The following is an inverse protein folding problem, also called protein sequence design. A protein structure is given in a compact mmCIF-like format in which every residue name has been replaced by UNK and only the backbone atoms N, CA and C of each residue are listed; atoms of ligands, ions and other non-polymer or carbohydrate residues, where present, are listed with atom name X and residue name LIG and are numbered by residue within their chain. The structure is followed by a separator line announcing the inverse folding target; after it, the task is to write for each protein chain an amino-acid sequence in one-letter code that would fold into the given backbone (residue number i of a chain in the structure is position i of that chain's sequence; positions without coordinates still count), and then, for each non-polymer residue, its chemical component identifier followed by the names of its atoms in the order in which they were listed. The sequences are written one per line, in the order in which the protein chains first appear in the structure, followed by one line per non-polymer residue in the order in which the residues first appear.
data_IF_248858334563
#
_entry.id   IF_248858334563
#
_cell.length_a   1.000
_cell.length_b   1.000
_cell.length_c   1.000
_cell.angle_alpha   90.00
_cell.angle_beta   90.00
_cell.angle_gamma   90.00
#
_symmetry.space_group_name_H-M   'P 1'
#
loop_
_entity.id
_entity.type
_entity.pdbx_description
1 polymer ?
#
# COMPACT_ATOMS: atom_id res chain seq x y z
N UNK A 1 -13.10 1.75 14.80
CA UNK A 1 -12.16 0.41 14.04
C UNK A 1 -11.35 0.84 14.07
N UNK A 2 -10.03 -0.37 14.65
CA UNK A 2 -8.92 -0.25 15.23
C UNK A 2 -7.94 -0.63 14.05
N UNK A 3 -6.99 0.06 13.38
CA UNK A 3 -5.97 -0.29 12.54
C UNK A 3 -5.16 -1.44 12.98
N UNK A 4 -5.24 -2.27 11.99
CA UNK A 4 -4.41 -3.34 12.07
C UNK A 4 -3.32 -4.11 11.29
N UNK A 5 -2.51 -4.20 12.08
CA UNK A 5 -0.99 -4.16 10.70
C UNK A 5 -0.92 -5.71 9.97
N UNK A 6 -0.88 -5.06 8.66
CA UNK A 6 -1.38 -5.57 7.41
C UNK A 6 -0.18 -5.94 7.25
N UNK A 7 1.00 -7.58 7.67
CA UNK A 7 2.17 -7.85 7.00
C UNK A 7 2.09 -7.84 5.39
N UNK A 8 3.04 -7.68 4.81
CA UNK A 8 3.31 -7.94 3.73
C UNK A 8 3.80 -9.38 3.43
N UNK A 9 3.10 -10.22 2.36
CA UNK A 9 3.78 -11.09 2.06
C UNK A 9 4.59 -11.21 0.61
N UNK A 10 3.86 -10.35 0.05
CA UNK A 10 3.77 -10.64 -1.44
C UNK A 10 3.32 -8.99 -1.91
N UNK A 11 4.58 -8.69 -2.91
CA UNK A 11 4.24 -7.86 -3.81
C UNK A 11 3.94 -8.20 -5.61
N UNK A 12 3.24 -7.84 -6.01
CA UNK A 12 2.61 -8.60 -7.28
C UNK A 12 3.04 -7.81 -8.05
N UNK A 13 2.83 -5.89 -7.76
CA UNK A 13 2.97 -5.05 -9.39
C UNK A 13 3.21 -3.96 -8.55
N UNK A 14 3.50 -2.81 -8.60
CA UNK A 14 3.72 -1.65 -8.65
C UNK A 14 3.62 -0.69 -9.66
N UNK A 15 2.32 -0.30 -9.91
CA UNK A 15 2.10 1.02 -10.85
C UNK A 15 1.81 2.59 -10.36
N UNK A 16 2.63 3.35 -11.58
CA UNK A 16 2.72 4.71 -10.78
C UNK A 16 0.66 4.97 -10.86
N UNK A 17 0.25 5.74 -9.81
CA UNK A 17 -1.42 5.93 -10.16
C UNK A 17 -1.28 7.59 -10.51
N UNK A 18 -1.95 7.65 -11.50
CA UNK A 18 -2.47 9.18 -11.70
C UNK A 18 -4.08 9.52 -11.96
N UNK A 19 -4.27 10.11 -11.33
CA UNK A 19 -5.80 10.02 -11.50
C UNK A 19 -6.27 11.90 -10.96
N UNK A 20 -7.46 12.09 -11.11
CA UNK A 20 -8.02 13.65 -11.33
C UNK A 20 -7.86 14.12 -9.48
N UNK A 21 -7.95 13.49 -8.73
CA UNK A 21 -8.01 13.78 -7.34
C UNK A 21 -6.25 13.38 -6.94
N UNK A 22 -5.67 13.16 -7.64
CA UNK A 22 -4.10 12.73 -7.14
C UNK A 22 -3.76 14.46 -7.69
N UNK A 23 -4.28 15.25 -8.44
CA UNK A 23 -3.93 16.87 -9.07
C UNK A 23 -4.22 17.62 -7.83
N UNK A 24 -4.81 17.51 -7.14
CA UNK A 24 -4.71 18.28 -5.48
C UNK A 24 -4.13 17.88 -4.61
N UNK A 25 -3.19 17.27 -4.96
CA UNK A 25 -1.68 17.00 -4.32
C UNK A 25 -0.57 16.58 -4.26
N UNK A 26 -0.05 17.58 -4.33
CA UNK A 26 2.09 17.51 -5.01
C UNK A 26 2.45 16.45 -4.13
N UNK A 27 2.11 15.61 -4.38
CA UNK A 27 2.40 14.23 -4.22
C UNK A 27 2.21 13.25 -5.08
N UNK A 28 3.10 12.42 -5.74
CA UNK A 28 3.36 11.33 -6.50
C UNK A 28 2.52 9.75 -6.05
N UNK A 29 1.57 9.45 -6.28
CA UNK A 29 1.26 8.01 -6.07
C UNK A 29 1.84 6.68 -6.56
N UNK A 30 1.35 5.66 -5.67
CA UNK A 30 1.58 4.18 -6.55
C UNK A 30 0.63 3.87 -6.06
N UNK A 31 -0.07 2.67 -7.15
CA UNK A 31 -0.84 1.76 -6.95
C UNK A 31 -0.38 0.51 -7.02
N UNK A 32 -0.15 -0.51 -5.51
CA UNK A 32 0.36 -1.45 -5.84
C UNK A 32 -0.94 -2.86 -5.19
N UNK A 33 -0.04 -3.87 -6.14
CA UNK A 33 -1.13 -4.94 -5.79
C UNK A 33 -0.51 -6.14 -4.67
N UNK A 34 -0.81 -6.59 -3.86
CA UNK A 34 0.35 -7.26 -2.66
C UNK A 34 -1.07 -8.04 -2.34
N UNK A 35 -0.10 -9.12 -1.78
CA UNK A 35 -0.85 -9.97 -0.19
C UNK A 35 -0.55 -9.36 0.63
N UNK A 36 -1.34 -9.38 1.04
CA UNK A 36 -1.17 -8.96 2.69
C UNK A 36 -1.31 -10.08 3.88
N UNK A 37 -0.99 -10.32 5.11
CA UNK A 37 -1.57 -11.40 6.04
C UNK A 37 -1.88 -10.51 7.56
N UNK A 38 -2.94 -10.68 7.53
CA UNK A 38 -3.54 -9.59 9.16
C UNK A 38 -3.93 -11.10 10.30
N UNK A 39 -2.62 -11.97 10.88
CA UNK A 39 -3.68 -12.66 11.82
C UNK A 39 -4.04 -13.79 11.21
N UNK A 40 -3.22 -14.75 10.27
CA UNK A 40 -3.16 -15.83 9.27
C UNK A 40 -4.19 -15.77 7.93
N UNK A 41 -4.98 -14.66 8.42
CA UNK A 41 -5.85 -13.79 6.92
C UNK A 41 -4.98 -13.63 6.08
N UNK A 42 -4.92 -14.28 4.82
CA UNK A 42 -4.29 -13.88 3.75
C UNK A 42 -5.13 -12.75 2.93
N UNK A 43 -5.17 -11.57 2.43
CA UNK A 43 -5.74 -10.45 1.31
C UNK A 43 -4.96 -10.66 0.07
N UNK A 44 -5.76 -10.46 -0.90
CA UNK A 44 -5.61 -9.74 -2.09
C UNK A 44 -5.96 -8.15 -1.82
N UNK A 45 -4.88 -7.35 -1.86
CA UNK A 45 -5.40 -5.55 -1.98
C UNK A 45 -4.69 -5.20 -2.94
N UNK A 46 -5.00 -3.88 -3.43
CA UNK A 46 -4.92 -3.40 -4.25
C UNK A 46 -4.69 -1.83 -3.53
N UNK A 47 -3.97 -1.10 -2.42
CA UNK A 47 -3.84 0.15 -1.94
C UNK A 47 -3.18 0.53 -2.94
N UNK A 48 -3.42 2.08 -2.39
CA UNK A 48 -2.71 3.20 -3.12
C UNK A 48 -2.30 3.96 -2.24
N UNK A 49 -1.12 3.60 -2.22
CA UNK A 49 0.11 5.07 -1.30
C UNK A 49 0.96 6.21 -2.12
N UNK A 50 1.08 7.08 -1.47
CA UNK A 50 1.88 8.00 -1.83
C UNK A 50 3.56 7.33 -1.98
N UNK A 51 4.58 7.55 -2.56
CA UNK A 51 5.50 7.19 -2.80
C UNK A 51 6.78 7.89 -2.18
N UNK A 52 6.76 7.93 -1.15
CA UNK A 52 7.54 8.26 0.10
C UNK A 52 6.85 7.44 1.37
N UNK A 53 5.39 7.14 1.31
CA UNK A 53 5.16 5.92 2.27
C UNK A 53 5.55 4.77 1.98
N UNK A 54 5.37 4.68 0.52
CA UNK A 54 5.19 3.15 -0.20
C UNK A 54 6.83 2.72 0.57
N UNK A 55 7.67 3.51 0.13
CA UNK A 55 9.14 3.43 0.85
C UNK A 55 9.53 3.03 2.01
N UNK A 56 8.89 3.55 2.98
CA UNK A 56 9.05 3.35 4.43
C UNK A 56 8.08 2.26 4.43
N UNK A 57 7.15 2.25 3.61
CA UNK A 57 6.31 0.12 3.92
C UNK A 57 7.14 -0.82 3.62
N UNK A 58 7.73 -0.48 2.22
CA UNK A 58 8.93 -1.59 1.75
C UNK A 58 9.93 -2.14 3.13
N UNK A 59 10.60 -0.41 3.46
CA UNK A 59 11.12 -1.09 4.61
C UNK A 59 11.08 -1.24 5.76
N UNK A 60 9.45 -1.54 6.15
CA UNK A 60 9.26 -1.68 7.54
C UNK A 60 8.52 -3.16 7.69
N UNK A 61 8.10 -3.52 5.95
CA UNK A 61 7.62 -4.73 5.44
C UNK A 61 6.03 -4.47 6.10
N UNK A 62 5.35 -4.26 6.68
CA UNK A 62 3.65 -3.69 6.92
C UNK A 62 3.79 -2.72 6.62
N UNK A 63 1.95 -2.56 6.44
CA UNK A 63 1.44 -1.02 6.96
C UNK A 63 -0.23 -1.31 8.00
N UNK A 64 -0.39 0.06 8.25
CA UNK A 64 -1.33 -0.02 9.08
C UNK A 64 -2.54 0.53 8.48
N UNK A 65 -3.63 -0.70 8.60
CA UNK A 65 -4.39 -0.85 7.69
C UNK A 65 -6.17 -1.05 8.58
#
# INVERSE_FOLDING_TARGET
MNLLEQYIEEVISEEPYTEEWTKDFDKKFVKVKLVTNCYVRKRNEDPIFDVDKWEKVKEQGYYMG
#
